data_IF_627320857062
#
_entry.id   IF_627320857062
#
_cell.length_a   1.000
_cell.length_b   1.000
_cell.length_c   1.000
_cell.angle_alpha   90.00
_cell.angle_beta   90.00
_cell.angle_gamma   90.00
#
_symmetry.space_group_name_H-M   'P 1'
#
loop_
_entity.id
_entity.type
_entity.pdbx_description
1 polymer ?
#
# COMPACT_ATOMS: atom_id res chain seq x y z
N UNK A 1 -7.91 8.04 -31.34
CA UNK A 1 -8.81 8.33 -29.77
C UNK A 1 -7.66 7.64 -29.03
N UNK A 2 -7.22 8.76 -27.78
CA UNK A 2 -6.64 7.66 -27.01
C UNK A 2 -7.34 6.71 -26.01
N UNK A 3 -6.78 5.62 -25.75
CA UNK A 3 -7.13 4.95 -24.69
C UNK A 3 -6.46 5.08 -23.38
N UNK A 4 -6.97 4.57 -22.54
CA UNK A 4 -6.68 4.86 -20.94
C UNK A 4 -6.72 3.36 -20.70
N UNK A 5 -5.88 2.83 -20.69
CA UNK A 5 -5.59 1.52 -19.20
C UNK A 5 -5.57 1.59 -17.92
N UNK A 6 -6.32 0.42 -17.17
CA UNK A 6 -6.12 0.49 -16.05
C UNK A 6 -4.93 1.01 -15.15
N UNK A 7 -3.50 0.63 -15.89
CA UNK A 7 -2.24 1.31 -15.13
C UNK A 7 -2.51 2.93 -15.22
N UNK A 8 -2.47 3.16 -16.04
CA UNK A 8 -2.47 4.73 -16.84
C UNK A 8 -3.98 5.76 -15.98
N UNK A 9 -4.37 4.63 -16.04
CA UNK A 9 -5.91 5.08 -14.81
C UNK A 9 -5.55 5.30 -13.64
N UNK A 10 -4.74 4.11 -12.92
CA UNK A 10 -4.11 4.62 -11.49
C UNK A 10 -3.20 5.56 -11.31
N UNK A 11 -2.44 6.04 -12.07
CA UNK A 11 -1.26 6.50 -11.92
C UNK A 11 -2.00 8.00 -12.13
N UNK A 12 -3.25 8.54 -13.15
CA UNK A 12 -3.79 9.89 -12.68
C UNK A 12 -4.45 9.63 -11.54
N UNK A 13 -5.10 9.06 -11.13
CA UNK A 13 -5.71 8.85 -9.76
C UNK A 13 -4.68 8.75 -8.58
N UNK A 14 -3.98 8.61 -8.61
CA UNK A 14 -2.54 9.14 -7.43
C UNK A 14 -1.82 10.11 -7.55
N UNK A 15 -2.01 10.79 -8.69
CA UNK A 15 -1.58 12.78 -8.86
C UNK A 15 -2.20 13.31 -8.45
N UNK A 16 -3.48 12.77 -9.37
CA UNK A 16 -4.86 13.55 -8.40
C UNK A 16 -5.22 13.50 -7.23
N UNK A 17 -5.22 12.13 -6.19
CA UNK A 17 -5.34 12.60 -4.70
C UNK A 17 -4.07 13.43 -3.68
N UNK A 18 -3.02 12.92 -4.55
CA UNK A 18 -1.62 14.35 -4.19
C UNK A 18 -2.22 16.03 -4.45
N UNK A 19 -2.80 16.10 -6.11
CA UNK A 19 -3.07 17.47 -5.91
C UNK A 19 -4.35 18.22 -4.78
N UNK A 20 -5.19 17.15 -4.46
CA UNK A 20 -6.03 17.31 -3.50
C UNK A 20 -5.59 17.37 -2.19
N UNK A 21 -4.62 16.79 -1.64
CA UNK A 21 -3.86 16.76 -0.52
C UNK A 21 -3.58 17.92 -0.26
N UNK A 22 -2.57 18.69 -1.60
CA UNK A 22 -1.86 19.74 -1.89
C UNK A 22 -2.46 20.92 -1.37
N UNK A 23 -4.15 21.50 -1.79
CA UNK A 23 -4.99 21.93 -2.00
C UNK A 23 -5.67 22.03 -0.77
N UNK A 24 -5.30 21.05 0.77
CA UNK A 24 -6.23 20.55 1.83
C UNK A 24 -7.71 20.36 1.13
N UNK A 25 -8.16 19.61 0.43
CA UNK A 25 -9.63 19.00 0.26
C UNK A 25 -10.11 18.09 0.67
N UNK A 26 -11.13 17.53 1.07
CA UNK A 26 -12.37 17.12 1.67
C UNK A 26 -11.14 16.00 1.94
N UNK A 27 -10.89 15.04 3.57
CA UNK A 27 -9.96 14.01 3.29
C UNK A 27 -11.03 12.52 3.24
N UNK A 28 -12.27 12.72 2.91
CA UNK A 28 -12.97 11.40 2.38
C UNK A 28 -12.91 11.36 1.10
N UNK A 29 -13.08 12.47 -0.13
CA UNK A 29 -12.75 12.58 -1.57
C UNK A 29 -11.19 12.47 -1.61
N UNK A 30 -10.19 12.29 -0.73
CA UNK A 30 -8.98 12.37 -1.53
C UNK A 30 -8.92 10.59 -1.02
N UNK A 31 -9.24 9.87 -0.27
CA UNK A 31 -9.32 8.78 -0.06
C UNK A 31 -9.89 7.78 -0.34
N UNK A 32 -10.90 8.00 -1.52
CA UNK A 32 -11.80 7.66 -2.52
C UNK A 32 -11.17 7.67 -3.28
N UNK A 33 -10.74 8.60 -4.06
CA UNK A 33 -9.54 8.60 -5.32
C UNK A 33 -8.68 7.89 -5.66
N UNK A 34 -7.99 7.86 -4.20
CA UNK A 34 -6.90 7.15 -3.98
C UNK A 34 -7.27 5.81 -4.01
N UNK A 35 -8.10 5.51 -3.20
CA UNK A 35 -8.68 3.85 -2.97
C UNK A 35 -9.04 3.72 -3.89
N UNK A 36 -9.62 4.10 -4.99
CA UNK A 36 -10.53 3.08 -6.60
C UNK A 36 -8.69 3.74 -6.97
N UNK A 37 -7.05 3.74 -7.08
CA UNK A 37 -6.48 3.81 -7.52
C UNK A 37 -6.13 2.32 -7.33
N UNK A 38 -5.77 2.23 -5.82
CA UNK A 38 -5.24 0.97 -5.33
C UNK A 38 -6.69 -0.33 -5.56
N UNK A 39 -7.63 0.11 -5.77
CA UNK A 39 -8.19 -1.09 -6.29
C UNK A 39 -8.43 -1.41 -7.80
N UNK A 40 -7.84 -0.45 -8.38
CA UNK A 40 -7.27 -0.96 -9.92
C UNK A 40 -5.73 -1.76 -10.04
N UNK A 41 -5.39 -1.29 -9.26
CA UNK A 41 -3.42 -1.87 -9.36
C UNK A 41 -3.92 -3.02 -8.73
N UNK A 42 -4.15 -3.39 -7.44
CA UNK A 42 -4.85 -4.98 -6.65
C UNK A 42 -5.38 -5.64 -8.15
N UNK A 43 -6.15 -5.19 -8.47
CA UNK A 43 -6.95 -6.25 -9.69
C UNK A 43 -5.63 -6.82 -10.99
N UNK A 44 -4.71 -5.34 -11.33
CA UNK A 44 -3.65 -6.64 -11.69
C UNK A 44 -2.99 -7.04 -11.63
N UNK A 45 -2.60 -6.94 -10.12
CA UNK A 45 -1.35 -7.93 -9.44
C UNK A 45 -2.20 -9.08 -9.34
N UNK A 46 -3.43 -8.89 -8.95
CA UNK A 46 -4.30 -10.26 -8.67
C UNK A 46 -4.32 -11.29 -10.06
N UNK A 47 -4.30 -10.49 -11.07
CA UNK A 47 -4.53 -11.18 -12.47
C UNK A 47 -3.20 -11.75 -12.78
N UNK A 48 -1.78 -11.17 -12.75
CA UNK A 48 -0.47 -11.74 -12.57
C UNK A 48 -0.29 -12.99 -11.66
N UNK A 49 -1.22 -13.27 -10.72
CA UNK A 49 -1.29 -14.55 -10.20
C UNK A 49 -0.63 -13.88 -8.63
N UNK A 50 -0.14 -12.57 -8.33
CA UNK A 50 -0.01 -12.56 -6.94
C UNK A 50 -0.74 -11.62 -5.73
N UNK A 51 -0.53 -11.65 -5.08
CA UNK A 51 -1.22 -10.69 -3.81
C UNK A 51 -0.93 -9.58 -3.29
N UNK A 52 -1.91 -8.49 -3.59
CA UNK A 52 -0.67 -6.87 -2.86
C UNK A 52 -0.78 -7.04 -1.71
N UNK A 53 -1.57 -7.79 -0.47
CA UNK A 53 -0.91 -7.40 1.03
C UNK A 53 0.32 -8.61 1.38
N UNK A 54 0.37 -9.69 0.61
CA UNK A 54 1.33 -10.55 1.08
C UNK A 54 2.63 -9.86 0.33
N UNK A 55 2.59 -9.56 -0.91
CA UNK A 55 3.84 -8.76 -1.75
C UNK A 55 4.26 -7.00 -0.54
N UNK A 56 3.47 -6.70 -0.08
CA UNK A 56 3.48 -5.77 0.86
C UNK A 56 4.24 -6.41 2.15
N UNK A 57 3.70 -7.27 2.44
CA UNK A 57 4.12 -7.96 3.71
C UNK A 57 5.60 -8.22 3.78
N UNK A 58 6.13 -9.19 2.59
CA UNK A 58 7.18 -9.59 1.85
C UNK A 58 8.45 -8.29 2.26
N UNK A 59 7.75 -7.24 1.04
CA UNK A 59 9.01 -6.06 1.41
C UNK A 59 9.20 -5.69 2.66
N UNK A 60 7.53 -5.57 3.20
CA UNK A 60 8.27 -4.79 5.12
C UNK A 60 9.15 -5.68 6.07
N UNK A 61 8.75 -7.04 5.78
CA UNK A 61 9.64 -7.84 6.50
C UNK A 61 11.31 -8.30 5.98
N UNK A 62 11.40 -7.93 4.96
CA UNK A 62 12.53 -8.31 4.41
C UNK A 62 13.49 -6.58 4.65
N UNK A 63 12.77 -5.61 4.48
CA UNK A 63 13.59 -3.97 4.75
C UNK A 63 13.71 -4.08 5.96
N UNK A 64 12.62 -4.54 7.05
CA UNK A 64 12.75 -4.76 8.03
C UNK A 64 13.97 -5.41 9.00
N UNK A 65 14.18 -6.80 8.36
CA UNK A 65 15.26 -7.48 8.49
C UNK A 65 16.80 -6.91 8.17
N UNK A 66 16.96 -6.36 6.80
CA UNK A 66 18.01 -5.84 6.29
C UNK A 66 18.10 -4.51 7.57
N UNK A 67 17.45 -3.62 7.81
CA UNK A 67 18.04 -2.47 8.71
C UNK A 67 18.45 -2.68 10.14
N UNK A 68 17.24 -3.92 10.61
CA UNK A 68 17.79 -4.75 12.05
C UNK A 68 19.31 -5.24 11.83
N UNK A 69 19.66 -5.31 10.63
CA UNK A 69 21.01 -6.04 10.37
C UNK A 69 22.15 -5.14 10.27
N UNK A 70 21.52 -3.66 9.79
CA UNK A 70 22.51 -2.91 9.22
C UNK A 70 22.40 -1.78 10.96
N UNK A 71 21.76 -2.09 12.06
CA UNK A 71 21.30 -1.78 12.96
C UNK A 71 20.78 0.59 12.85
N UNK A 72 20.08 -0.13 11.53
CA UNK A 72 19.52 1.04 11.79
C UNK A 72 17.61 1.03 12.11
N UNK A 73 17.69 2.16 12.94
CA UNK A 73 15.95 2.03 13.18
C UNK A 73 14.80 1.66 12.50
N UNK A 74 14.02 0.89 13.05
CA UNK A 74 13.19 0.04 12.05
C UNK A 74 11.96 0.65 13.01
N UNK A 75 11.09 1.53 11.97
CA UNK A 75 9.90 2.58 12.69
C UNK A 75 8.69 1.22 12.54
N UNK A 76 8.80 0.30 12.84
CA UNK A 76 7.39 -0.50 12.60
C UNK A 76 6.68 -0.81 13.98
N UNK A 77 5.43 -0.96 13.61
CA UNK A 77 4.97 -1.02 15.24
C UNK A 77 5.17 -2.64 15.37
N UNK A 78 6.19 -3.13 16.35
CA UNK A 78 6.58 -4.46 16.84
C UNK A 78 5.67 -4.95 18.00
N UNK A 79 6.07 -5.95 17.92
CA UNK A 79 5.28 -7.14 18.90
C UNK A 79 6.63 -8.24 19.22
N UNK A 80 6.74 -9.01 20.62
CA UNK A 80 7.39 -9.70 20.26
C UNK A 80 7.47 -11.18 19.23
N UNK A 81 6.29 -11.40 18.15
CA UNK A 81 6.25 -12.78 17.40
C UNK A 81 6.43 -11.51 15.82
N UNK A 82 6.42 -10.35 15.73
CA UNK A 82 6.79 -9.47 15.05
C UNK A 82 8.64 -9.44 15.00
N UNK A 83 8.86 -8.85 15.90
CA UNK A 83 10.40 -9.36 16.18
C UNK A 83 11.13 -10.43 16.13
N UNK A 84 10.74 -11.69 16.39
CA UNK A 84 11.26 -12.65 16.25
C UNK A 84 11.38 -13.39 14.88
N UNK A 85 10.03 -13.02 13.93
CA UNK A 85 10.15 -13.15 12.60
C UNK A 85 11.04 -12.50 11.75
N UNK A 86 10.91 -11.17 12.11
CA UNK A 86 12.41 -9.71 11.76
C UNK A 86 13.80 -10.23 12.08
N UNK A 87 13.68 -11.44 12.87
CA UNK A 87 15.13 -11.44 13.34
C UNK A 87 15.32 -13.21 12.70
N UNK A 88 14.03 -13.49 12.45
CA UNK A 88 14.69 -15.33 11.64
C UNK A 88 15.04 -14.86 9.94
N UNK A 89 13.97 -13.81 9.65
CA UNK A 89 14.88 -12.98 7.81
C UNK A 89 15.76 -12.55 8.04
N UNK A 90 16.10 -12.20 9.37
CA UNK A 90 17.72 -11.10 9.11
C UNK A 90 18.64 -13.07 8.85
N UNK A 91 18.53 -13.41 10.44
CA UNK A 91 19.38 -14.67 9.96
C UNK A 91 19.33 -15.15 8.61
N UNK A 92 18.12 -15.26 7.94
CA UNK A 92 18.12 -16.13 6.51
C UNK A 92 19.21 -14.76 5.44
N UNK A 93 18.79 -13.96 5.71
CA UNK A 93 19.80 -13.39 5.12
C UNK A 93 21.28 -13.48 5.13
N UNK A 94 21.59 -13.49 6.14
CA UNK A 94 23.13 -13.51 6.46
C UNK A 94 23.49 -14.89 6.34
N UNK A 95 23.09 -15.98 5.79
CA UNK A 95 23.04 -16.97 5.23
C UNK A 95 23.09 -17.00 4.41
N UNK A 96 22.46 -15.92 3.21
CA UNK A 96 22.50 -15.94 2.18
C UNK A 96 21.22 -17.21 1.46
N UNK A 97 20.46 -17.35 2.35
CA UNK A 97 18.83 -17.86 2.18
C UNK A 97 17.52 -17.35 1.03
N UNK A 98 18.11 -16.09 1.96
CA UNK A 98 17.22 -14.59 1.62
C UNK A 98 17.65 -13.67 1.06
N UNK A 99 17.56 -13.60 -0.50
CA UNK A 99 18.06 -12.14 -1.30
C UNK A 99 17.00 -11.48 -1.75
N UNK A 100 16.18 -11.55 -1.59
CA UNK A 100 15.00 -11.00 -2.51
C UNK A 100 13.82 -10.99 -1.63
N UNK A 101 12.87 -9.87 -1.56
CA UNK A 101 11.66 -10.07 -1.08
C UNK A 101 10.13 -10.90 -1.21
N UNK A 102 10.62 -11.43 -2.46
CA UNK A 102 10.12 -12.69 -3.61
C UNK A 102 10.91 -13.94 -2.71
N UNK A 103 11.41 -14.21 -2.35
CA UNK A 103 12.22 -15.53 -1.33
C UNK A 103 11.25 -15.72 -0.56
N UNK A 104 10.40 -14.93 0.31
CA UNK A 104 9.52 -14.74 1.47
C UNK A 104 8.25 -15.31 0.78
N UNK A 105 8.01 -17.03 1.58
CA UNK A 105 6.42 -17.61 1.53
C UNK A 105 5.23 -16.91 2.89
N UNK A 106 4.51 -15.70 2.70
CA UNK A 106 3.61 -15.11 3.26
C UNK A 106 2.39 -15.52 2.92
N UNK A 107 1.78 -16.51 3.93
CA UNK A 107 0.18 -17.19 3.63
C UNK A 107 -0.72 -16.71 4.44
N UNK A 108 -1.33 -15.83 4.23
CA UNK A 108 -2.67 -15.28 4.57
C UNK A 108 -3.95 -15.86 4.50
N UNK A 109 -4.57 -15.70 5.66
CA UNK A 109 -6.00 -16.42 5.30
C UNK A 109 -7.00 -15.21 5.20
N UNK A 110 -8.17 -15.46 4.29
CA UNK A 110 -9.35 -14.33 4.12
C UNK A 110 -9.63 -13.55 4.75
N UNK A 111 -9.52 -13.64 6.11
CA UNK A 111 -10.04 -12.88 7.27
C UNK A 111 -8.96 -11.60 7.45
N UNK A 112 -8.00 -12.40 7.50
CA UNK A 112 -6.34 -11.38 7.92
C UNK A 112 -6.42 -10.79 6.65
N UNK A 113 -6.17 -11.33 5.29
CA UNK A 113 -6.18 -10.21 4.01
C UNK A 113 -7.07 -9.03 4.15
N UNK A 114 -8.11 -9.55 4.47
CA UNK A 114 -9.41 -8.72 4.88
C UNK A 114 -9.54 -7.31 5.66
N UNK A 115 -8.63 -8.06 6.56
CA UNK A 115 -8.40 -7.16 7.86
C UNK A 115 -7.18 -6.12 7.82
N UNK A 116 -6.32 -6.79 6.63
CA UNK A 116 -5.05 -5.96 6.72
C UNK A 116 -5.41 -5.14 5.46
N UNK A 117 -6.48 -5.18 4.34
CA UNK A 117 -7.26 -3.93 3.42
C UNK A 117 -8.22 -3.28 3.73
N UNK A 118 -8.51 -3.44 5.24
CA UNK A 118 -9.79 -3.00 5.40
C UNK A 118 -9.76 -1.64 5.88
N UNK A 119 -9.09 -1.04 6.57
CA UNK A 119 -8.41 0.15 6.54
C UNK A 119 -8.80 1.38 5.91
N UNK A 120 -8.34 0.77 4.38
CA UNK A 120 -8.16 1.37 3.23
C UNK A 120 -9.15 1.00 2.27
N UNK A 121 -9.93 0.14 2.31
CA UNK A 121 -11.05 -0.53 1.27
C UNK A 121 -12.49 0.29 1.84
N UNK A 122 -12.25 0.15 3.27
CA UNK A 122 -13.75 0.31 4.19
C UNK A 122 -14.36 1.82 3.47
N UNK A 123 -13.85 3.33 3.76
CA UNK A 123 -14.72 4.09 3.24
C UNK A 123 -14.85 3.87 1.59
N UNK A 124 -14.10 3.80 0.81
CA UNK A 124 -14.52 3.53 -0.79
C UNK A 124 -15.73 2.41 -0.80
N UNK A 125 -15.64 1.08 0.20
CA UNK A 125 -16.99 0.60 0.04
C UNK A 125 -17.88 1.29 0.42
N UNK A 126 -17.74 2.07 1.87
CA UNK A 126 -18.89 2.86 2.18
C UNK A 126 -19.70 3.47 1.17
N UNK A 127 -19.02 4.49 0.11
CA UNK A 127 -19.60 5.25 -1.11
C UNK A 127 -20.10 4.68 -2.11
N UNK A 128 -19.04 3.06 -2.64
CA UNK A 128 -19.60 2.32 -3.11
C UNK A 128 -20.80 1.62 -3.29
N UNK A 129 -21.22 1.35 -2.22
CA UNK A 129 -22.59 0.96 -1.60
C UNK A 129 -23.68 2.02 -1.17
N UNK A 130 -23.43 3.11 -0.51
CA UNK A 130 -24.40 4.03 -0.56
C UNK A 130 -25.83 3.89 -1.14
N UNK A 131 -25.56 3.30 -2.43
CA UNK A 131 -27.26 2.93 -3.65
C UNK A 131 -27.95 2.01 -2.24
N UNK A 132 -27.27 0.91 -2.08
CA UNK A 132 -27.77 -0.28 -0.89
C UNK A 132 -28.06 -0.35 -0.27
N UNK A 133 -27.11 0.70 0.60
CA UNK A 133 -27.44 1.10 2.04
C UNK A 133 -27.49 2.92 2.27
N UNK A 134 -28.25 3.72 2.33
CA UNK A 134 -27.93 5.11 2.17
C UNK A 134 -28.62 5.62 3.39
N UNK A 135 -28.52 4.78 4.41
CA UNK A 135 -28.05 4.95 6.21
C UNK A 135 -27.30 4.70 6.55
N UNK A 136 -25.82 3.90 6.03
CA UNK A 136 -24.83 3.48 6.48
C UNK A 136 -24.28 4.60 7.20
N UNK A 137 -23.00 4.97 8.20
CA UNK A 137 -22.45 5.59 8.51
C UNK A 137 -21.16 4.92 8.29
N UNK A 138 -19.86 6.29 8.13
CA UNK A 138 -18.63 5.84 8.31
C UNK A 138 -18.00 7.05 9.21
N UNK A 139 -17.04 6.39 9.89
CA UNK A 139 -16.72 7.28 11.48
C UNK A 139 -15.60 8.23 10.61
N UNK A 140 -15.53 9.32 10.73
CA UNK A 140 -14.68 10.02 9.89
C UNK A 140 -12.92 9.55 10.42
N UNK A 141 -12.50 9.25 11.56
CA UNK A 141 -11.36 8.15 12.11
C UNK A 141 -10.87 7.16 11.38
N UNK A 142 -11.77 6.95 10.16
CA UNK A 142 -11.49 5.53 9.43
C UNK A 142 -11.27 6.11 8.17
N UNK A 143 -11.17 7.44 8.05
CA UNK A 143 -10.81 8.13 6.57
C UNK A 143 -9.26 8.46 6.74
N UNK A 144 -8.02 7.97 5.95
CA UNK A 144 -6.79 7.51 5.46
C UNK A 144 -6.35 8.27 4.51
N UNK A 145 -7.25 9.22 3.95
CA UNK A 145 -6.68 9.34 2.26
C UNK A 145 -4.92 9.71 2.42
N UNK A 146 -4.00 10.03 2.87
CA UNK A 146 -2.77 9.92 2.69
C UNK A 146 -1.92 8.42 2.65
N UNK A 147 -2.89 7.50 4.13
CA UNK A 147 -2.79 6.12 3.83
C UNK A 147 -3.31 5.96 2.69
N UNK A 148 -4.33 5.60 1.87
CA UNK A 148 -4.73 5.27 0.53
C UNK A 148 -3.66 5.39 -0.75
N UNK A 149 -3.25 7.25 -0.53
CA UNK A 149 -2.18 7.17 -1.44
C UNK A 149 -0.66 6.80 -1.39
N UNK A 150 -0.37 6.17 -0.34
CA UNK A 150 0.81 5.78 0.26
C UNK A 150 0.15 4.49 -0.13
N UNK A 151 -0.93 3.32 0.39
CA UNK A 151 -0.67 2.03 -0.86
C UNK A 151 -0.64 2.11 -1.95
N UNK A 152 -1.76 2.92 -2.50
CA UNK A 152 -1.86 3.18 -4.57
C UNK A 152 -0.57 3.66 -5.45
N UNK A 153 0.19 3.91 -4.05
CA UNK A 153 2.15 4.40 -4.68
C UNK A 153 2.82 2.92 -4.68
N UNK A 154 2.37 2.14 -3.81
CA UNK A 154 3.37 1.04 -3.63
C UNK A 154 2.86 -0.28 -4.50
N UNK A 155 1.70 -0.05 -4.38
CA UNK A 155 0.83 -0.91 -5.62
C UNK A 155 1.43 -1.13 -7.33
N UNK A 156 1.90 1.16 -7.01
CA UNK A 156 2.17 1.21 -8.69
C UNK A 156 3.38 0.84 -8.79
N UNK A 157 4.54 1.15 -7.55
CA UNK A 157 5.89 0.48 -7.86
C UNK A 157 5.91 -0.86 -8.11
N UNK A 158 5.69 -1.39 -7.29
CA UNK A 158 5.57 -3.09 -7.33
C UNK A 158 5.06 -3.64 -9.28
N UNK A 159 4.25 -2.93 -9.85
CA UNK A 159 3.87 -3.64 -10.91
C UNK A 159 4.83 -2.19 -12.08
N UNK A 160 5.65 -1.07 -11.32
CA UNK A 160 6.32 -0.66 -12.68
C UNK A 160 7.84 -0.38 -11.71
N UNK A 161 8.33 -1.50 -11.44
CA UNK A 161 9.76 -1.00 -10.82
C UNK A 161 10.46 -0.89 -10.63
N UNK A 162 10.82 -0.22 -12.56
CA UNK A 162 12.48 0.08 -13.47
C UNK A 162 11.78 1.44 -13.94
N UNK A 163 10.34 1.99 -13.73
CA UNK A 163 10.15 3.43 -14.03
C UNK A 163 10.47 4.22 -12.96
N UNK A 164 10.75 5.13 -12.93
CA UNK A 164 11.00 6.48 -12.45
C UNK A 164 9.42 6.72 -11.64
N UNK A 165 9.81 7.10 -10.35
CA UNK A 165 8.05 7.79 -10.16
C UNK A 165 8.30 9.35 -10.46
N UNK A 166 6.91 9.62 -10.59
CA UNK A 166 6.57 10.67 -11.25
C UNK A 166 7.21 11.83 -10.05
N UNK A 167 7.31 13.16 -10.09
CA UNK A 167 8.55 14.12 -9.33
C UNK A 167 7.10 14.28 -8.27
N UNK A 168 6.01 14.50 -8.53
CA UNK A 168 4.92 14.96 -8.01
C UNK A 168 4.95 13.64 -6.73
N UNK A 169 5.04 12.31 -6.91
CA UNK A 169 4.67 11.45 -6.01
C UNK A 169 6.44 11.75 -5.12
N UNK A 170 7.43 11.50 -5.46
CA UNK A 170 8.82 12.05 -5.30
C UNK A 170 8.31 13.41 -4.00
N UNK A 171 8.16 14.19 -4.37
CA UNK A 171 7.59 15.81 -3.39
C UNK A 171 6.92 15.13 -2.26
N UNK A 172 6.01 14.92 -2.31
CA UNK A 172 4.74 14.16 -1.64
C UNK A 172 5.74 12.88 -0.78
N UNK A 173 5.88 12.40 -0.67
CA UNK A 173 6.73 11.22 -0.39
C UNK A 173 7.62 11.93 0.84
N UNK A 174 8.69 12.26 0.07
CA UNK A 174 9.41 13.36 1.22
C UNK A 174 8.80 13.86 2.26
N UNK A 175 7.64 15.14 1.81
CA UNK A 175 6.95 15.83 2.62
C UNK A 175 6.48 15.13 3.75
N UNK A 176 5.99 14.25 3.49
CA UNK A 176 5.17 13.38 4.73
C UNK A 176 6.54 12.27 5.37
N UNK A 177 7.73 12.30 4.93
CA UNK A 177 8.79 11.89 5.76
C UNK A 177 9.11 10.13 5.38
N UNK A 178 8.53 10.24 4.46
CA UNK A 178 8.67 8.62 3.92
C UNK A 178 10.29 7.82 3.52
N UNK A 179 10.77 9.29 2.77
CA UNK A 179 12.21 9.31 2.04
C UNK A 179 13.01 10.59 2.42
#
# INVERSE_FOLDING_TARGET
MALIDKLTAAERLILSGIVMVERNDDPLAVHVVAASALSLLRELIDKGGDNYAAMVLQQGLFHAAAARRAGTPVNLPTSPEIDALIDDVAAGIEKGAIKHPSDLTVTLDAKELHKLLGYITRPFNFLKHAQKDPLATLDESDVDGTGAIMHAVTAYTMLCPAEPLPEQVGAFLRAHGII
#
